data_IF_122010426196
#
_entry.id   IF_122010426196
#
_cell.length_a   1.000
_cell.length_b   1.000
_cell.length_c   1.000
_cell.angle_alpha   90.00
_cell.angle_beta   90.00
_cell.angle_gamma   90.00
#
_symmetry.space_group_name_H-M   'P 1'
#
loop_
_entity.id
_entity.type
_entity.pdbx_description
1 polymer ?
#
# COMPACT_ATOMS: atom_id res chain seq x y z
N UNK A 1 -19.02 75.16 -25.05
CA UNK A 1 -18.28 74.33 -24.26
C UNK A 1 -17.96 74.45 -22.61
N UNK A 2 -17.89 73.92 -21.63
CA UNK A 2 -17.61 72.70 -21.31
C UNK A 2 -17.91 71.34 -21.45
N UNK A 3 -17.55 70.28 -21.33
CA UNK A 3 -18.04 68.64 -21.64
C UNK A 3 -18.00 68.52 -19.89
N UNK A 4 -19.03 67.73 -19.20
CA UNK A 4 -18.70 66.46 -18.10
C UNK A 4 -19.19 65.11 -18.65
N UNK A 5 -18.56 64.76 -18.02
CA UNK A 5 -17.79 62.99 -18.38
C UNK A 5 -18.66 62.22 -16.82
N UNK A 6 -19.71 60.71 -17.31
CA UNK A 6 -19.78 60.02 -16.83
C UNK A 6 -20.31 59.49 -15.35
N UNK A 7 -21.02 59.10 -14.63
CA UNK A 7 -21.39 58.38 -13.44
C UNK A 7 -21.90 57.08 -13.80
N UNK A 8 -21.45 55.81 -13.58
CA UNK A 8 -21.11 55.00 -13.09
C UNK A 8 -22.36 53.97 -12.83
N UNK A 9 -22.80 53.04 -14.03
CA UNK A 9 -23.47 52.18 -13.71
C UNK A 9 -22.34 50.72 -13.60
N UNK A 10 -22.55 50.58 -11.86
CA UNK A 10 -22.38 49.70 -11.14
C UNK A 10 -21.64 49.14 -9.92
N UNK A 11 -23.16 48.90 -9.70
CA UNK A 11 -23.40 48.81 -8.21
C UNK A 11 -24.11 47.66 -7.74
N UNK A 12 -24.03 45.88 -8.66
CA UNK A 12 -24.77 44.70 -8.17
C UNK A 12 -23.67 43.90 -8.15
N UNK A 13 -22.79 44.27 -8.54
CA UNK A 13 -21.89 42.85 -8.57
C UNK A 13 -20.91 42.54 -7.39
N UNK A 14 -21.29 43.10 -6.36
CA UNK A 14 -19.98 43.12 -4.97
C UNK A 14 -21.34 41.94 -4.14
N UNK A 15 -22.61 41.76 -4.55
CA UNK A 15 -23.37 40.64 -3.64
C UNK A 15 -23.21 39.51 -4.14
N UNK A 16 -22.55 39.28 -5.36
CA UNK A 16 -22.07 37.97 -6.00
C UNK A 16 -20.48 37.29 -5.86
N UNK A 17 -19.93 38.41 -5.41
CA UNK A 17 -18.30 37.25 -4.59
C UNK A 17 -18.58 36.98 -3.18
N UNK A 18 -19.68 37.28 -2.48
CA UNK A 18 -19.29 36.82 -1.05
C UNK A 18 -19.86 34.71 -1.15
N UNK A 19 -20.36 34.34 -2.33
CA UNK A 19 -20.52 32.95 -2.73
C UNK A 19 -19.91 32.01 -3.16
N UNK A 20 -18.38 32.95 -3.56
CA UNK A 20 -17.27 32.23 -3.72
C UNK A 20 -16.14 31.67 -2.66
N UNK A 21 -16.36 32.46 -1.79
CA UNK A 21 -15.95 32.03 -0.63
C UNK A 21 -16.27 30.47 0.44
N UNK A 22 -17.43 30.37 0.33
CA UNK A 22 -17.94 29.28 0.94
C UNK A 22 -17.34 27.80 0.31
N UNK A 23 -16.69 27.61 -1.15
CA UNK A 23 -16.61 26.72 -1.51
C UNK A 23 -15.03 26.18 -0.93
N UNK A 24 -14.47 27.10 0.19
CA UNK A 24 -13.56 26.51 0.81
C UNK A 24 -14.10 25.55 2.12
N UNK A 25 -15.01 25.02 2.01
CA UNK A 25 -15.16 24.09 2.77
C UNK A 25 -14.53 22.79 2.78
N UNK A 26 -13.40 22.39 3.01
CA UNK A 26 -12.89 21.50 3.20
C UNK A 26 -13.65 20.41 3.90
N UNK A 27 -14.02 19.47 2.79
CA UNK A 27 -14.98 17.94 3.50
C UNK A 27 -13.41 17.53 4.02
N UNK A 28 -13.72 17.23 4.94
CA UNK A 28 -12.83 15.81 5.34
C UNK A 28 -13.03 14.54 5.01
N UNK A 29 -12.41 14.43 3.44
CA UNK A 29 -12.42 13.16 2.59
C UNK A 29 -12.38 11.76 3.80
N UNK A 30 -13.15 11.20 4.58
CA UNK A 30 -12.54 10.24 5.10
C UNK A 30 -12.37 8.90 4.23
N UNK A 31 -10.91 8.22 4.19
CA UNK A 31 -10.28 7.40 3.70
C UNK A 31 -11.46 5.68 3.75
N UNK A 32 -12.52 5.94 2.70
CA UNK A 32 -12.50 4.42 1.83
C UNK A 32 -11.63 4.19 0.71
N UNK A 33 -11.27 3.38 0.70
CA UNK A 33 -10.14 2.63 -0.76
C UNK A 33 -10.26 1.59 -0.77
N UNK A 34 -10.45 1.13 -1.97
CA UNK A 34 -10.34 -0.43 -2.52
C UNK A 34 -8.97 -0.89 -3.57
N UNK A 35 -8.12 -1.59 -3.45
CA UNK A 35 -7.22 -1.52 -4.00
C UNK A 35 -7.15 -3.30 -4.43
N UNK A 36 -7.00 -3.46 -5.31
CA UNK A 36 -6.79 -4.87 -6.08
C UNK A 36 -5.69 -5.49 -6.08
N UNK A 37 -5.32 -6.54 -5.69
CA UNK A 37 -3.94 -7.25 -5.88
C UNK A 37 -4.18 -8.43 -6.13
N UNK A 38 -3.00 -9.09 -6.98
CA UNK A 38 -2.87 -10.28 -7.61
C UNK A 38 -1.74 -11.39 -6.62
N UNK A 39 -1.71 -12.45 -6.18
CA UNK A 39 -1.29 -13.06 -5.47
C UNK A 39 -0.84 -14.65 -6.20
N UNK A 40 0.24 -14.69 -6.30
CA UNK A 40 0.90 -15.95 -7.18
C UNK A 40 2.30 -16.60 -5.90
N UNK A 41 1.51 -18.13 -5.66
CA UNK A 41 2.15 -18.68 -4.80
C UNK A 41 3.18 -19.93 -5.44
N UNK A 42 3.93 -20.11 -4.99
CA UNK A 42 4.99 -20.91 -4.60
C UNK A 42 5.38 -21.88 -3.79
N UNK A 43 4.81 -23.43 -3.50
CA UNK A 43 4.86 -23.79 -2.36
C UNK A 43 6.14 -24.42 -2.04
N UNK A 44 6.26 -25.06 -0.94
CA UNK A 44 7.81 -25.47 -0.42
C UNK A 44 7.74 -27.25 -1.53
N UNK A 45 6.59 -27.68 -1.50
CA UNK A 45 6.33 -28.65 -2.04
C UNK A 45 6.35 -28.70 -4.06
N UNK A 46 6.47 -27.64 -3.94
CA UNK A 46 6.36 -27.38 -5.73
C UNK A 46 4.84 -27.02 -6.28
N UNK A 47 3.66 -27.22 -5.40
CA UNK A 47 2.77 -26.63 -5.83
C UNK A 47 2.69 -25.41 -5.92
N UNK A 48 1.60 -24.57 -6.87
CA UNK A 48 1.41 -23.30 -7.17
C UNK A 48 -0.18 -22.88 -7.31
N UNK A 49 -0.20 -21.76 -6.80
CA UNK A 49 -1.60 -21.33 -6.13
C UNK A 49 -1.68 -19.40 -6.72
N UNK A 50 -3.15 -19.53 -7.44
CA UNK A 50 -3.06 -17.79 -7.98
C UNK A 50 -3.97 -17.24 -6.91
N UNK A 51 -4.37 -16.17 -6.10
CA UNK A 51 -5.14 -16.12 -5.84
C UNK A 51 -5.49 -14.33 -5.13
N UNK A 52 -6.75 -14.03 -5.28
CA UNK A 52 -7.04 -12.25 -4.92
C UNK A 52 -5.96 -12.35 -3.73
N UNK A 53 -5.21 -10.96 -3.57
CA UNK A 53 -5.04 -10.19 -2.40
C UNK A 53 -5.31 -8.67 -2.11
N UNK A 54 -6.67 -8.49 -2.00
CA UNK A 54 -7.16 -6.58 -2.06
C UNK A 54 -6.86 -6.72 -0.63
N UNK A 55 -6.97 -5.19 -0.80
CA UNK A 55 -6.53 -4.37 0.68
C UNK A 55 -7.75 -3.61 0.32
N UNK A 56 -8.68 -3.27 1.73
CA UNK A 56 -9.70 -2.32 1.30
C UNK A 56 -9.96 -2.02 2.81
N UNK A 57 -10.47 -0.09 3.18
CA UNK A 57 -10.59 0.08 4.21
C UNK A 57 -11.78 0.87 3.52
N UNK A 58 -13.09 0.84 4.76
CA UNK A 58 -14.30 1.14 4.69
C UNK A 58 -14.84 1.45 5.68
N UNK A 59 -15.09 2.99 6.03
CA UNK A 59 -16.18 3.55 7.29
C UNK A 59 -17.25 3.00 7.03
N UNK A 60 -17.15 2.49 8.15
CA UNK A 60 -19.08 2.12 8.83
C UNK A 60 -19.41 2.42 9.76
N UNK A 61 -20.71 3.39 10.42
CA UNK A 61 -21.26 3.30 11.86
C UNK A 61 -20.55 4.14 12.87
N UNK A 62 -19.12 4.99 12.35
CA UNK A 62 -18.52 5.80 13.20
C UNK A 62 -17.16 5.00 12.99
N UNK A 63 -16.96 3.47 12.73
CA UNK A 63 -16.05 3.06 13.13
C UNK A 63 -15.49 2.63 11.67
N UNK A 64 -14.28 1.85 11.45
CA UNK A 64 -13.53 1.15 9.87
C UNK A 64 -13.41 -0.01 10.23
N UNK A 65 -13.50 -0.72 8.53
CA UNK A 65 -13.25 -2.11 8.71
C UNK A 65 -12.41 -2.00 7.99
N UNK A 66 -10.79 -2.45 8.06
CA UNK A 66 -10.03 -3.16 7.40
C UNK A 66 -9.74 -4.62 6.59
N UNK A 67 -9.60 -4.76 5.42
CA UNK A 67 -9.85 -6.25 5.18
C UNK A 67 -8.31 -6.65 4.02
N UNK A 68 -7.82 -7.41 4.11
CA UNK A 68 -6.59 -7.94 3.54
C UNK A 68 -6.46 -9.26 3.01
N UNK A 69 -6.36 -9.44 1.51
CA UNK A 69 -6.60 -10.91 1.55
C UNK A 69 -8.28 -11.44 1.88
N UNK A 70 -8.22 -12.45 2.82
CA UNK A 70 -9.53 -13.21 3.38
C UNK A 70 -10.00 -12.60 4.99
N UNK A 71 -8.68 -11.83 5.00
CA UNK A 71 -8.98 -11.19 6.78
C UNK A 71 -9.63 -9.96 6.88
N UNK A 72 -10.29 -9.40 8.05
CA UNK A 72 -10.90 -8.71 7.88
C UNK A 72 -10.78 -8.04 10.04
N UNK A 73 -10.30 -7.09 9.96
CA UNK A 73 -10.96 -6.49 11.17
C UNK A 73 -11.15 -4.86 11.26
N UNK A 74 -11.87 -4.80 12.34
CA UNK A 74 -12.28 -3.61 12.63
C UNK A 74 -11.75 -2.81 13.55
N UNK A 75 -11.59 -0.92 13.47
CA UNK A 75 -10.43 -0.55 13.98
C UNK A 75 -11.09 0.60 14.38
N UNK A 76 -11.02 1.61 15.43
CA UNK A 76 -11.54 2.55 16.11
C UNK A 76 -10.63 3.94 15.63
N UNK A 77 -9.65 3.74 14.41
CA UNK A 77 -9.13 4.82 13.54
C UNK A 77 -9.03 4.04 11.93
N UNK A 78 -8.87 5.08 11.10
CA UNK A 78 -8.38 4.77 9.74
C UNK A 78 -6.83 4.01 10.03
N UNK A 79 -6.87 2.84 9.36
CA UNK A 79 -5.23 2.39 9.41
C UNK A 79 -4.25 2.99 8.45
N UNK A 80 -3.13 3.45 9.27
CA UNK A 80 -2.17 4.15 8.31
C UNK A 80 -1.03 3.37 7.74
N UNK A 81 -1.08 1.75 8.73
CA UNK A 81 0.06 0.93 7.85
C UNK A 81 -0.48 -0.44 7.96
N UNK A 82 -0.21 -1.47 7.54
CA UNK A 82 0.07 -2.45 7.38
C UNK A 82 1.28 -3.47 7.15
N UNK A 83 1.64 -4.28 8.01
CA UNK A 83 2.45 -5.36 7.90
C UNK A 83 2.57 -6.72 7.34
N UNK A 84 3.48 -6.64 6.49
CA UNK A 84 3.23 -8.19 6.28
C UNK A 84 4.95 -8.63 6.31
N UNK A 85 4.82 -9.73 7.46
CA UNK A 85 5.95 -10.79 8.29
C UNK A 85 6.08 -11.45 6.84
N UNK A 86 7.42 -11.71 6.80
CA UNK A 86 8.30 -12.77 6.28
C UNK A 86 9.47 -13.15 7.02
N UNK A 87 8.86 -14.40 7.69
CA UNK A 87 9.85 -15.61 8.27
C UNK A 87 10.52 -16.46 7.44
N UNK A 88 11.91 -16.27 7.31
CA UNK A 88 12.85 -17.30 7.13
C UNK A 88 13.48 -17.95 8.00
N UNK A 89 12.96 -19.43 7.72
CA UNK A 89 13.34 -20.65 8.94
C UNK A 89 14.38 -21.36 8.17
N UNK A 90 15.57 -21.46 9.28
CA UNK A 90 16.62 -22.32 8.93
C UNK A 90 16.73 -21.70 7.55
N UNK A 91 16.83 -21.19 7.07
CA UNK A 91 17.42 -20.67 5.47
C UNK A 91 17.14 -21.65 4.92
N UNK A 92 15.95 -22.06 4.69
CA UNK A 92 14.85 -23.30 4.00
C UNK A 92 13.85 -23.07 3.46
N UNK A 93 12.96 -22.54 4.51
CA UNK A 93 11.46 -22.49 4.17
C UNK A 93 11.29 -20.64 4.24
N UNK A 94 10.63 -19.91 3.36
CA UNK A 94 9.31 -18.79 4.00
C UNK A 94 8.39 -19.48 4.46
N UNK A 95 8.15 -18.55 5.30
CA UNK A 95 6.82 -18.27 6.11
C UNK A 95 5.86 -16.40 5.68
N UNK A 96 4.98 -16.93 5.49
CA UNK A 96 4.27 -15.72 4.92
C UNK A 96 2.77 -15.90 5.78
N UNK A 97 2.16 -16.09 6.95
CA UNK A 97 1.11 -16.21 7.65
C UNK A 97 -0.58 -15.36 6.69
N UNK A 98 -0.02 -14.35 6.03
CA UNK A 98 -1.31 -13.60 5.81
C UNK A 98 -1.74 -14.17 3.89
N UNK A 99 -0.51 -15.00 3.75
CA UNK A 99 -0.92 -15.48 2.37
C UNK A 99 -1.42 -16.58 2.50
N UNK A 100 -0.84 -17.65 3.53
CA UNK A 100 -0.91 -19.23 3.31
C UNK A 100 -0.49 -19.80 4.80
N UNK A 101 -1.42 -20.57 5.37
CA UNK A 101 -0.80 -21.91 6.53
C UNK A 101 0.60 -22.49 6.11
N UNK A 102 0.98 -22.26 4.68
CA UNK A 102 2.24 -23.31 4.01
C UNK A 102 3.47 -22.75 3.86
N UNK A 103 5.04 -23.37 3.74
CA UNK A 103 5.90 -22.52 3.69
C UNK A 103 5.81 -22.27 2.14
N UNK A 104 6.78 -21.29 2.19
CA UNK A 104 6.82 -21.00 0.29
C UNK A 104 8.28 -20.71 0.01
N UNK A 105 8.24 -21.26 -1.15
CA UNK A 105 9.74 -21.01 -2.15
C UNK A 105 9.54 -19.74 -3.31
N UNK A 106 8.58 -19.56 -3.19
CA UNK A 106 8.43 -18.15 -3.81
C UNK A 106 7.21 -17.75 -3.58
N UNK A 107 6.91 -16.03 -3.95
CA UNK A 107 5.92 -15.28 -4.22
C UNK A 107 6.05 -14.48 -5.38
N UNK A 108 5.17 -13.60 -6.03
CA UNK A 108 4.74 -12.82 -6.98
C UNK A 108 3.33 -11.83 -6.24
N UNK A 109 3.16 -10.80 -6.17
CA UNK A 109 2.31 -9.83 -5.42
C UNK A 109 2.34 -8.79 -6.62
N UNK A 110 1.39 -8.51 -7.05
CA UNK A 110 0.91 -7.68 -7.78
C UNK A 110 0.24 -6.56 -7.03
N UNK A 111 0.58 -5.70 -6.47
CA UNK A 111 -0.66 -4.46 -6.10
C UNK A 111 -0.43 -2.94 -6.45
N UNK A 112 -2.04 -2.64 -6.56
CA UNK A 112 -1.87 -1.16 -7.04
C UNK A 112 -0.28 -1.16 -8.38
N UNK A 113 0.54 -0.03 -7.97
CA UNK A 113 1.64 0.21 -8.69
C UNK A 113 2.77 -0.72 -8.68
N UNK A 114 2.49 -1.79 -7.32
CA UNK A 114 3.59 -2.34 -7.09
C UNK A 114 3.91 -3.82 -7.18
N UNK A 115 4.77 -4.18 -7.79
CA UNK A 115 4.95 -5.43 -7.60
C UNK A 115 6.39 -5.79 -6.48
N UNK A 116 6.09 -7.37 -5.74
CA UNK A 116 7.03 -7.52 -4.82
C UNK A 116 7.22 -8.83 -5.09
N UNK A 117 8.28 -9.67 -5.11
CA UNK A 117 8.94 -11.15 -5.60
C UNK A 117 9.48 -11.11 -4.70
N UNK A 118 8.99 -12.62 -3.95
CA UNK A 118 9.99 -13.98 -3.30
C UNK A 118 10.76 -14.43 -4.58
N UNK A 119 12.18 -15.08 -4.26
CA UNK A 119 12.58 -16.00 -5.31
C UNK A 119 13.69 -16.32 -4.64
N UNK A 120 14.19 -18.00 -4.91
CA UNK A 120 15.48 -18.17 -4.68
C UNK A 120 16.36 -18.11 -6.20
N UNK A 121 17.20 -17.63 -5.54
CA UNK A 121 18.41 -16.91 -6.67
C UNK A 121 20.09 -17.55 -6.18
N UNK A 122 20.68 -18.61 -6.97
CA UNK A 122 21.90 -19.07 -6.75
C UNK A 122 22.70 -18.30 -7.01
N UNK A 123 22.52 -17.10 -7.66
CA UNK A 123 23.98 -16.30 -7.64
C UNK A 123 23.75 -15.17 -6.75
N UNK A 124 22.91 -15.17 -5.72
CA UNK A 124 22.76 -14.18 -4.19
C UNK A 124 23.57 -14.78 -3.15
N UNK A 125 24.88 -15.07 -3.45
CA UNK A 125 25.70 -15.96 -2.44
C UNK A 125 25.36 -15.16 -0.97
N UNK A 126 25.45 -13.64 -0.95
CA UNK A 126 25.52 -13.27 0.34
C UNK A 126 23.70 -13.30 0.75
N UNK A 127 22.58 -14.29 0.28
CA UNK A 127 22.00 -14.13 0.90
C UNK A 127 21.10 -15.90 1.19
N UNK A 128 20.77 -15.28 2.87
CA UNK A 128 20.21 -16.18 3.28
C UNK A 128 19.30 -17.14 2.66
N UNK A 129 19.96 -18.37 2.54
CA UNK A 129 18.60 -19.60 1.57
C UNK A 129 18.78 -19.25 0.08
N UNK A 130 19.52 -18.09 -0.30
CA UNK A 130 19.16 -17.44 -1.59
C UNK A 130 18.33 -17.22 -2.00
N UNK A 131 17.14 -16.49 -0.63
CA UNK A 131 16.02 -16.21 -0.79
C UNK A 131 16.51 -14.63 -0.97
N UNK A 132 15.71 -13.81 -2.18
CA UNK A 132 15.94 -12.68 -3.08
C UNK A 132 14.29 -11.83 -2.60
N UNK A 133 14.40 -10.89 -2.06
CA UNK A 133 12.89 -10.01 -1.74
C UNK A 133 13.24 -8.91 -2.76
N UNK A 134 12.69 -8.98 -3.83
CA UNK A 134 12.29 -7.35 -4.87
C UNK A 134 11.14 -7.28 -4.34
N UNK A 135 11.38 -5.85 -4.11
CA UNK A 135 10.56 -4.60 -4.49
C UNK A 135 10.46 -3.73 -5.59
N UNK A 136 9.86 -3.39 -6.30
CA UNK A 136 9.97 -3.28 -8.33
C UNK A 136 11.51 -3.50 -8.42
N UNK A 137 12.41 -2.57 -8.56
CA UNK A 137 13.54 -2.67 -9.05
C UNK A 137 14.83 -2.88 -7.94
N UNK A 138 14.38 -2.93 -6.80
CA UNK A 138 15.30 -2.64 -5.40
C UNK A 138 15.17 -4.28 -4.82
N UNK A 139 15.83 -4.68 -4.61
CA UNK A 139 16.44 -6.05 -4.38
C UNK A 139 16.95 -5.97 -2.80
N UNK A 140 16.39 -6.78 -2.21
CA UNK A 140 16.69 -6.86 -0.45
C UNK A 140 16.87 -8.39 -0.37
N UNK A 141 17.88 -8.25 0.99
CA UNK A 141 18.03 -9.74 1.28
C UNK A 141 17.62 -9.79 3.02
N UNK A 142 17.66 -11.07 3.82
CA UNK A 142 17.14 -11.65 4.71
C UNK A 142 18.29 -11.57 5.97
N UNK A 143 17.91 -10.11 6.93
CA UNK A 143 18.56 -10.09 7.94
C UNK A 143 19.24 -11.32 9.12
N UNK A 144 19.01 -10.67 10.36
CA UNK A 144 18.77 -11.94 11.33
C UNK A 144 17.13 -12.20 12.01
N UNK A 145 16.39 -11.08 11.81
CA UNK A 145 15.19 -11.15 12.04
C UNK A 145 14.07 -11.14 10.92
N UNK A 146 12.83 -11.42 10.83
CA UNK A 146 11.49 -11.17 9.94
C UNK A 146 11.77 -10.27 8.72
N UNK A 147 11.68 -10.42 7.96
CA UNK A 147 12.18 -9.31 6.87
C UNK A 147 10.10 -8.85 7.11
N UNK A 148 9.91 -7.62 6.77
CA UNK A 148 8.63 -7.10 6.51
C UNK A 148 8.35 -5.80 5.40
N UNK A 149 7.59 -6.21 4.77
CA UNK A 149 6.71 -5.29 4.01
C UNK A 149 5.48 -4.37 4.36
N UNK A 150 6.19 -3.23 4.59
CA UNK A 150 5.09 -2.60 5.44
C UNK A 150 4.22 -1.59 4.03
N UNK A 151 3.25 -1.67 3.84
CA UNK A 151 2.46 -0.88 3.61
C UNK A 151 1.79 0.64 3.89
N UNK A 152 2.21 1.42 3.74
CA UNK A 152 1.81 2.78 3.75
C UNK A 152 0.32 3.07 3.45
N UNK A 153 -0.56 3.55 3.76
CA UNK A 153 -1.64 4.10 3.73
C UNK A 153 -2.27 6.07 3.64
N UNK A 154 -2.66 6.30 2.56
CA UNK A 154 -3.10 7.32 2.50
C UNK A 154 -4.70 7.71 2.36
N UNK A 155 -5.41 8.85 1.95
CA UNK A 155 -7.01 8.69 1.46
C UNK A 155 -7.15 8.01 0.15
N UNK A 156 -6.77 7.29 -0.36
CA UNK A 156 -6.49 7.15 -1.87
C UNK A 156 -6.04 5.58 -1.81
N UNK A 157 -5.50 4.97 -1.05
CA UNK A 157 -4.58 3.46 -1.06
C UNK A 157 -3.87 3.23 -0.19
N UNK A 158 -2.54 2.69 -1.18
CA UNK A 158 -1.48 2.63 -0.88
C UNK A 158 -0.66 4.07 -1.46
N UNK A 159 0.03 4.50 -0.43
CA UNK A 159 1.19 5.57 -0.49
C UNK A 159 2.39 5.29 -0.97
N UNK A 160 2.94 4.38 -0.22
CA UNK A 160 4.00 3.82 -0.17
C UNK A 160 4.05 2.40 0.19
N UNK A 161 5.28 1.59 -0.54
CA UNK A 161 5.07 0.25 0.50
C UNK A 161 6.97 0.55 0.26
N UNK A 162 7.74 -0.44 1.73
CA UNK A 162 9.07 -0.10 2.50
C UNK A 162 8.98 -1.58 2.61
N UNK A 163 10.23 -1.76 2.45
CA UNK A 163 11.09 -3.27 3.10
C UNK A 163 11.53 -2.52 4.24
N UNK A 164 11.38 -3.44 5.05
CA UNK A 164 12.35 -3.26 6.66
C UNK A 164 13.15 -4.96 7.18
N UNK A 165 13.63 -4.60 8.14
CA UNK A 165 14.41 -6.05 8.98
C UNK A 165 15.11 -6.53 7.59
N UNK A 166 15.83 -5.91 6.51
CA UNK A 166 15.88 -6.50 5.65
C UNK A 166 17.23 -5.67 5.26
N UNK A 167 18.39 -6.05 4.30
CA UNK A 167 19.51 -4.74 3.72
C UNK A 167 19.19 -5.30 2.15
N UNK A 168 19.85 -4.32 1.73
CA UNK A 168 20.44 -3.48 0.65
C UNK A 168 21.37 -4.83 0.06
N UNK A 169 21.97 -5.68 -0.94
CA UNK A 169 23.66 -6.08 -1.13
C UNK A 169 24.33 -4.75 -1.56
N UNK A 170 25.37 -5.03 -1.01
CA UNK A 170 26.74 -3.95 -1.72
C UNK A 170 26.55 -4.42 -3.30
N UNK A 171 26.45 -3.06 -4.00
CA UNK A 171 27.18 -2.72 -5.15
C UNK A 171 28.68 -3.13 -5.40
#
# INVERSE_FOLDING_TARGET
MPARYNGTMMKNCIAANFLVLLLLTSTKVFADFSVEGKLALQFADGQQQQQAFPMQLIREQGSYIFSVGSQQTRLNAPLQKYSLALILQNDQDVWVTDFANQPLNGFTLEIAEHEITLRRDPQARAARGRYVVQLNDEIFYFSRGPGQINFVFNEQGIAEVQVKGMFKPRR
#
